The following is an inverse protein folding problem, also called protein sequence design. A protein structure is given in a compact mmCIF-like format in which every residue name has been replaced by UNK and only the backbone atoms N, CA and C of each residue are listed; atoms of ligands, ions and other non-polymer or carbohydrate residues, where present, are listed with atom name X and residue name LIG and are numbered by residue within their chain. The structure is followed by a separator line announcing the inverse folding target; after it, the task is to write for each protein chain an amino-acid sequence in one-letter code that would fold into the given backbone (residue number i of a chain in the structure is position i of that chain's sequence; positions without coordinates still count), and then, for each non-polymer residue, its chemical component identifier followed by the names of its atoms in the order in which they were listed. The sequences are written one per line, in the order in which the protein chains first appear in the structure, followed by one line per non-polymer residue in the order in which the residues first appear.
data_IF_171710047809
#
_entry.id   IF_171710047809
#
_cell.length_a   1.000
_cell.length_b   1.000
_cell.length_c   1.000
_cell.angle_alpha   90.00
_cell.angle_beta   90.00
_cell.angle_gamma   90.00
#
_symmetry.space_group_name_H-M   'P 1'
#
loop_
_entity.id
_entity.type
_entity.pdbx_description
1 polymer ?
#
# COMPACT_ATOMS: atom_id res chain seq x y z
N UNK A 1 -3.50 22.56 -20.93
CA UNK A 1 -3.68 21.50 -21.58
C UNK A 1 -3.57 20.31 -21.20
N UNK A 2 -3.73 19.14 -21.79
CA UNK A 2 -4.11 18.64 -20.38
C UNK A 2 -3.24 16.98 -21.40
N UNK A 3 -2.41 16.27 -20.58
CA UNK A 3 -1.37 15.54 -21.39
C UNK A 3 -1.49 14.17 -20.34
N UNK A 4 -2.91 13.92 -20.85
CA UNK A 4 -3.50 12.66 -19.81
C UNK A 4 -2.80 11.37 -20.26
N UNK A 5 -1.20 11.35 -20.46
CA UNK A 5 -1.43 10.62 -21.26
C UNK A 5 -1.56 8.63 -20.47
N UNK A 6 -1.24 8.71 -18.77
CA UNK A 6 -1.89 7.80 -18.07
C UNK A 6 -2.45 8.89 -16.77
N UNK A 7 -3.47 7.77 -16.41
CA UNK A 7 -4.19 8.43 -15.13
C UNK A 7 -3.22 8.39 -14.21
N UNK A 8 -3.23 9.47 -13.42
CA UNK A 8 -2.53 9.67 -11.77
C UNK A 8 -3.09 9.76 -10.76
N UNK A 9 -2.48 9.07 -9.83
CA UNK A 9 -3.32 8.33 -8.53
C UNK A 9 -3.96 9.57 -7.91
N UNK A 10 -4.79 9.50 -7.26
CA UNK A 10 -5.21 10.46 -6.15
C UNK A 10 -4.66 10.45 -5.29
N UNK A 11 -4.11 12.10 -4.81
CA UNK A 11 -3.16 12.15 -3.71
C UNK A 11 -4.28 12.00 -2.51
N UNK A 12 -4.79 11.92 -2.27
CA UNK A 12 -5.57 11.80 -1.24
C UNK A 12 -5.75 10.07 -0.73
N UNK A 13 -5.16 9.36 -0.99
CA UNK A 13 -5.02 7.84 -1.11
C UNK A 13 -3.40 7.59 -0.61
N UNK A 14 -3.04 6.58 0.62
CA UNK A 14 -1.91 6.30 0.66
C UNK A 14 -1.10 5.21 -0.24
N UNK A 15 -0.01 5.57 0.17
CA UNK A 15 1.00 4.18 -0.79
C UNK A 15 1.02 3.20 -0.22
N UNK A 16 1.54 2.30 -1.07
CA UNK A 16 2.52 1.01 -0.25
C UNK A 16 3.59 1.47 -0.24
N UNK A 17 4.60 2.51 -0.86
CA UNK A 17 5.42 2.67 -0.73
C UNK A 17 5.97 3.41 0.91
N UNK A 18 4.82 3.83 1.32
CA UNK A 18 4.76 4.04 2.94
C UNK A 18 4.36 3.46 4.24
N UNK A 19 4.41 2.11 3.69
CA UNK A 19 3.57 1.06 4.47
C UNK A 19 4.97 1.01 5.67
N UNK A 20 5.98 0.82 5.30
CA UNK A 20 7.03 0.42 5.96
C UNK A 20 7.42 1.58 6.89
N UNK A 21 7.75 2.81 6.60
CA UNK A 21 7.96 3.98 7.08
C UNK A 21 7.16 4.32 8.13
N UNK A 22 6.11 3.99 7.64
CA UNK A 22 4.47 4.50 8.52
C UNK A 22 4.60 3.65 9.47
N UNK A 23 4.81 2.58 9.71
CA UNK A 23 4.95 1.66 10.71
C UNK A 23 5.89 1.51 11.60
N UNK A 24 6.97 2.04 11.15
CA UNK A 24 8.54 2.40 12.00
C UNK A 24 7.79 3.32 12.74
N UNK A 25 7.22 4.25 12.21
CA UNK A 25 7.16 6.03 13.02
C UNK A 25 6.15 5.63 14.11
N UNK A 26 5.21 4.95 14.02
CA UNK A 26 3.84 4.40 14.71
C UNK A 26 4.51 3.69 15.98
N UNK A 27 5.28 2.69 15.73
CA UNK A 27 6.00 2.45 16.66
C UNK A 27 7.03 3.44 18.00
N UNK A 28 7.37 4.54 17.55
CA UNK A 28 8.19 5.42 17.54
C UNK A 28 7.00 6.71 18.01
N UNK A 29 5.81 6.29 18.28
CA UNK A 29 5.06 7.22 18.64
C UNK A 29 5.00 8.98 17.59
N UNK A 30 5.35 8.62 16.56
CA UNK A 30 5.38 9.70 15.79
C UNK A 30 4.87 9.35 14.83
N UNK A 31 4.24 11.25 14.28
CA UNK A 31 2.95 11.18 13.50
C UNK A 31 3.45 10.26 11.64
N UNK A 32 2.72 9.91 11.12
CA UNK A 32 3.20 8.78 9.69
C UNK A 32 2.42 9.47 8.63
N UNK A 33 2.63 9.08 7.53
CA UNK A 33 1.84 9.93 6.29
C UNK A 33 0.45 8.67 6.00
N UNK A 34 0.51 7.26 7.45
CA UNK A 34 -1.26 6.88 6.83
C UNK A 34 -1.66 6.51 8.18
N UNK A 35 -1.45 7.58 8.79
CA UNK A 35 -1.85 7.66 10.24
C UNK A 35 -2.23 6.74 11.05
N UNK A 36 -1.29 5.86 10.87
CA UNK A 36 -1.18 4.94 12.22
C UNK A 36 -1.50 5.28 13.26
N UNK A 37 -2.11 4.39 14.30
CA UNK A 37 -2.17 5.24 15.98
C UNK A 37 -0.37 4.43 16.22
N UNK A 38 0.28 5.25 17.54
CA UNK A 38 0.89 4.36 18.16
C UNK A 38 0.68 3.00 18.57
N UNK A 39 1.68 2.34 18.32
CA UNK A 39 2.02 0.94 18.92
C UNK A 39 3.28 0.62 19.59
N UNK A 40 3.34 -0.35 20.50
CA UNK A 40 4.33 -0.53 20.91
C UNK A 40 5.05 -1.77 19.72
N UNK A 41 4.57 -2.69 19.07
CA UNK A 41 4.87 -3.26 17.85
C UNK A 41 4.31 -3.72 16.55
N UNK A 42 4.65 -3.94 15.48
CA UNK A 42 3.94 -4.00 14.05
C UNK A 42 4.26 -5.08 13.62
N UNK A 43 3.53 -5.77 13.33
CA UNK A 43 3.93 -6.94 12.24
C UNK A 43 3.04 -6.44 10.82
N UNK A 44 4.20 -6.28 9.67
CA UNK A 44 4.00 -6.38 8.32
C UNK A 44 3.41 -6.84 7.68
N UNK A 45 2.44 -7.60 7.25
CA UNK A 45 2.28 -9.09 6.14
C UNK A 45 1.99 -8.58 4.90
N UNK A 46 3.09 -8.75 4.16
CA UNK A 46 2.63 -8.79 2.31
C UNK A 46 2.25 -9.55 1.65
N UNK A 47 1.34 -9.77 1.35
CA UNK A 47 0.80 -11.07 0.64
C UNK A 47 0.65 -10.13 -0.84
N UNK A 48 1.13 -11.06 -1.79
CA UNK A 48 1.50 -11.02 -3.08
C UNK A 48 0.10 -11.28 -3.97
N UNK A 49 -0.16 -10.47 -4.68
CA UNK A 49 -1.28 -10.81 -5.46
C UNK A 49 -2.56 -10.61 -5.17
N UNK A 50 -3.09 -10.22 -3.68
CA UNK A 50 -4.07 -10.13 -2.96
C UNK A 50 -4.23 -8.46 -2.85
N UNK A 51 -5.40 -8.36 -3.63
CA UNK A 51 -6.13 -6.36 -3.49
C UNK A 51 -7.36 -6.75 -2.83
N UNK A 52 -7.61 -5.32 -2.56
CA UNK A 52 -9.11 -5.48 -2.00
C UNK A 52 -10.13 -6.33 -2.70
N UNK A 53 -10.02 -5.83 -4.53
CA UNK A 53 -11.04 -6.01 -5.00
C UNK A 53 -11.31 -8.00 -4.90
N UNK A 54 -9.95 -8.52 -5.03
CA UNK A 54 -9.85 -9.89 -4.95
C UNK A 54 -10.44 -10.81 -3.69
N UNK A 55 -10.28 -10.03 -2.95
CA UNK A 55 -10.90 -9.71 -1.11
C UNK A 55 -12.31 -9.82 -1.34
N UNK A 56 -12.74 -8.61 -1.39
CA UNK A 56 -14.09 -8.81 -1.71
C UNK A 56 -15.15 -9.73 -2.50
N UNK A 57 -14.52 -10.48 -3.16
CA UNK A 57 -14.74 -11.41 -4.88
C UNK A 57 -14.46 -12.66 -3.87
N UNK A 58 -13.66 -12.80 -2.93
CA UNK A 58 -13.90 -14.08 -2.06
C UNK A 58 -15.18 -13.99 -0.97
N UNK A 59 -15.55 -13.31 -0.94
CA UNK A 59 -17.10 -13.07 -0.10
C UNK A 59 -16.80 -14.31 1.43
N UNK A 60 -17.69 -14.93 1.22
CA UNK A 60 -17.77 -15.65 2.65
C UNK A 60 -16.67 -16.87 3.11
N UNK A 61 -15.64 -16.71 1.61
CA UNK A 61 -14.76 -17.86 1.84
C UNK A 61 -13.07 -16.49 2.75
N UNK A 62 -12.80 -15.84 3.10
CA UNK A 62 -12.25 -14.84 3.28
C UNK A 62 -13.04 -14.19 4.23
N UNK A 63 -13.97 -14.64 5.15
CA UNK A 63 -14.77 -14.01 6.18
C UNK A 63 -14.00 -12.59 7.09
N UNK A 64 -12.73 -13.38 7.85
CA UNK A 64 -11.71 -12.44 8.80
C UNK A 64 -11.17 -11.53 7.80
N UNK A 65 -10.82 -11.28 6.66
CA UNK A 65 -10.31 -10.04 6.10
C UNK A 65 -11.19 -9.32 5.75
N UNK A 66 -12.62 -9.85 5.24
CA UNK A 66 -13.50 -9.30 4.69
C UNK A 66 -14.07 -8.12 5.51
N UNK A 67 -14.10 -8.79 6.99
CA UNK A 67 -14.49 -7.49 8.17
C UNK A 67 -13.41 -6.55 8.43
N UNK A 68 -12.08 -7.32 8.41
CA UNK A 68 -11.08 -6.02 8.38
C UNK A 68 -11.25 -4.87 7.60
N UNK A 69 -11.25 -5.48 6.38
CA UNK A 69 -11.05 -4.94 4.94
C UNK A 69 -12.48 -3.97 5.36
N UNK A 70 -13.44 -4.10 6.26
CA UNK A 70 -14.19 -2.68 5.83
C UNK A 70 -13.64 -1.30 6.75
N UNK A 71 -13.20 -2.08 7.44
CA UNK A 71 -12.27 -0.86 8.14
C UNK A 71 -11.38 -0.04 8.20
N UNK A 72 -10.45 -1.00 7.36
CA UNK A 72 -9.37 -0.39 6.18
C UNK A 72 -9.16 0.65 5.34
N UNK A 73 -8.42 1.14 4.93
CA UNK A 73 -8.51 2.49 4.58
C UNK A 73 -7.55 2.04 3.23
N UNK A 74 -7.81 1.84 1.75
CA UNK A 74 -7.37 1.46 0.84
C UNK A 74 -5.85 2.22 0.78
N UNK A 75 -4.90 1.78 -0.05
CA UNK A 75 -3.75 2.43 -0.69
C UNK A 75 -3.34 1.75 -2.09
N UNK A 76 -2.72 2.57 -2.63
CA UNK A 76 -2.31 2.54 -3.66
C UNK A 76 -0.87 1.53 -4.02
N UNK A 77 -0.63 0.85 -4.55
CA UNK A 77 0.23 -0.13 -5.05
C UNK A 77 0.79 1.12 -6.00
N UNK A 78 2.25 0.88 -6.29
CA UNK A 78 2.98 1.88 -7.95
C UNK A 78 2.65 1.32 -8.60
N UNK A 79 2.25 2.32 -9.43
CA UNK A 79 2.36 2.46 -11.17
C UNK A 79 3.61 1.99 -11.62
N UNK A 80 4.09 1.35 -12.82
CA UNK A 80 2.76 0.03 -13.20
C UNK A 80 2.87 -0.63 -11.62
N UNK A 81 1.51 -1.86 -11.24
CA UNK A 81 1.68 -2.48 -10.15
C UNK A 81 1.89 -4.02 -10.18
N UNK A 82 3.04 -3.90 -10.99
CA UNK A 82 4.09 -5.01 -10.98
C UNK A 82 4.27 -5.52 -9.92
N UNK A 83 4.49 -7.20 -9.44
CA UNK A 83 4.87 -7.87 -8.32
C UNK A 83 6.49 -7.06 -7.98
N UNK A 84 7.59 -6.68 -9.10
CA UNK A 84 9.09 -6.35 -8.90
C UNK A 84 9.06 -4.88 -8.75
N UNK A 85 8.00 -3.81 -9.35
CA UNK A 85 7.71 -2.88 -8.63
C UNK A 85 7.51 -2.79 -7.46
N UNK A 86 6.29 -3.49 -6.67
CA UNK A 86 5.48 -3.66 -5.42
C UNK A 86 6.19 -3.31 -4.72
N UNK A 87 7.31 -4.62 -4.44
CA UNK A 87 8.25 -5.30 -3.70
C UNK A 87 8.83 -4.18 -3.50
N UNK A 88 9.88 -3.78 -4.61
CA UNK A 88 10.72 -2.77 -4.98
C UNK A 88 10.10 -1.29 -4.11
N UNK A 89 9.11 -1.28 -3.88
CA UNK A 89 8.74 0.05 -3.76
C UNK A 89 8.19 -0.35 -1.96
N UNK A 90 7.40 -0.91 -1.64
CA UNK A 90 7.26 -1.28 -0.24
C UNK A 90 8.65 -1.68 0.78
N UNK A 91 9.86 -2.44 0.02
CA UNK A 91 10.93 -2.61 0.58
C UNK A 91 11.87 -1.00 0.88
N UNK A 92 11.67 -0.47 0.14
CA UNK A 92 12.86 0.96 -0.40
C UNK A 92 12.33 2.34 0.47
N UNK A 93 10.60 2.33 0.41
CA UNK A 93 10.27 3.74 0.37
C UNK A 93 10.10 4.03 -0.60
N UNK A 94 10.58 4.20 -1.81
CA UNK A 94 10.51 4.77 -2.68
C UNK A 94 9.32 4.37 -3.83
N UNK A 95 8.79 5.71 -4.78
CA UNK A 95 8.03 5.32 -5.86
C UNK A 95 8.90 4.69 -6.94
N UNK A 96 7.99 4.13 -8.10
CA UNK A 96 8.67 4.01 -9.20
C UNK A 96 9.48 4.30 -9.69
N UNK A 97 9.71 6.12 -9.94
CA UNK A 97 10.27 6.98 -10.37
C UNK A 97 11.66 6.87 -10.33
N UNK A 98 11.65 6.33 -8.32
CA UNK A 98 12.89 7.09 -7.42
C UNK A 98 13.37 5.93 -8.42
N UNK A 99 12.79 4.54 -7.47
CA UNK A 99 13.77 3.31 -7.70
C UNK A 99 13.79 2.84 -8.78
N UNK A 100 13.11 3.24 -10.03
CA UNK A 100 13.71 2.96 -11.43
C UNK A 100 13.08 1.51 -11.67
N UNK A 101 12.62 1.00 -11.01
CA UNK A 101 12.30 -0.27 -11.29
C UNK A 101 10.74 -0.26 -11.74
N UNK A 102 10.52 -0.38 -13.49
CA UNK A 102 9.37 -0.46 -13.77
C UNK A 102 8.49 -2.02 -14.11
N UNK A 103 9.46 -2.93 -14.09
CA UNK A 103 8.80 -4.60 -14.44
C UNK A 103 9.67 -5.31 -13.93
N UNK A 104 9.53 -6.24 -14.34
CA UNK A 104 10.91 -7.27 -14.22
C UNK A 104 11.31 -8.16 -15.54
#
# INVERSE_FOLDING_TARGET
MSTKMLPAPPKSLGRLSAVFASALKATQGQANDLNFAAVKSVCVILVDGLGSHNLRAAGGHARFLNSALQQSKGILAGFPSTTAVSITSFGTGLTPNEHGIFGY
#
